data_IF_727161499122
#
_entry.id   IF_727161499122
#
_cell.length_a   1.000
_cell.length_b   1.000
_cell.length_c   1.000
_cell.angle_alpha   90.00
_cell.angle_beta   90.00
_cell.angle_gamma   90.00
#
_symmetry.space_group_name_H-M   'P 1'
#
loop_
_entity.id
_entity.type
_entity.pdbx_description
1 polymer ?
#
# COMPACT_ATOMS: atom_id res chain seq x y z
N UNK A 1 15.84 10.92 -19.72
CA UNK A 1 15.04 10.87 -18.53
C UNK A 1 13.74 12.07 -18.57
N UNK A 2 12.48 11.12 -18.96
CA UNK A 2 11.99 12.19 -19.05
C UNK A 2 10.78 12.18 -17.51
N UNK A 3 11.12 13.67 -17.04
CA UNK A 3 10.16 14.32 -16.01
C UNK A 3 8.94 13.79 -16.06
N UNK A 4 8.13 13.38 -15.29
CA UNK A 4 6.66 12.76 -15.28
C UNK A 4 5.62 13.45 -13.84
N UNK A 5 6.49 14.77 -13.63
CA UNK A 5 6.07 15.76 -12.27
C UNK A 5 4.73 16.62 -12.53
N UNK A 6 4.72 17.19 -13.87
CA UNK A 6 4.02 18.14 -14.33
C UNK A 6 3.03 18.18 -15.51
N UNK A 7 1.88 18.89 -15.01
CA UNK A 7 0.95 18.86 -15.72
C UNK A 7 1.39 19.26 -17.64
N UNK A 8 2.39 19.50 -17.16
CA UNK A 8 3.24 20.24 -18.56
C UNK A 8 3.46 18.94 -19.66
N UNK A 9 4.13 17.89 -19.06
CA UNK A 9 4.67 16.73 -19.81
C UNK A 9 3.80 15.64 -19.98
N UNK A 10 2.68 15.39 -18.70
CA UNK A 10 1.89 14.03 -18.81
C UNK A 10 0.35 14.47 -18.20
N UNK A 11 -0.31 15.31 -18.69
CA UNK A 11 -1.75 16.02 -18.58
C UNK A 11 -2.43 15.17 -18.52
N UNK A 12 -2.64 14.17 -19.63
CA UNK A 12 -3.50 12.89 -19.38
C UNK A 12 -3.42 11.72 -18.09
N UNK A 13 -2.35 11.16 -17.70
CA UNK A 13 -1.79 11.00 -16.33
C UNK A 13 -2.40 11.48 -14.94
N UNK A 14 -1.69 12.41 -15.07
CA UNK A 14 -2.16 13.41 -13.70
C UNK A 14 -3.50 13.28 -13.67
N UNK A 15 -4.76 13.87 -14.92
CA UNK A 15 -5.97 13.93 -14.66
C UNK A 15 -6.51 12.80 -14.12
N UNK A 16 -5.99 11.25 -15.02
CA UNK A 16 -6.30 10.00 -14.78
C UNK A 16 -5.94 9.47 -12.92
N UNK A 17 -4.66 9.76 -12.38
CA UNK A 17 -4.33 9.52 -11.29
C UNK A 17 -5.24 10.53 -10.27
N UNK A 18 -5.38 11.78 -10.30
CA UNK A 18 -6.61 12.58 -9.45
C UNK A 18 -8.06 12.05 -9.76
N UNK A 19 -8.35 11.46 -10.77
CA UNK A 19 -9.82 10.79 -10.91
C UNK A 19 -9.55 9.78 -9.79
N UNK A 20 -8.68 8.35 -10.34
CA UNK A 20 -8.67 7.22 -10.02
C UNK A 20 -8.52 7.42 -8.15
N UNK A 21 -7.45 8.46 -7.59
CA UNK A 21 -7.27 8.42 -6.57
C UNK A 21 -8.59 9.18 -5.37
N UNK A 22 -8.91 10.09 -6.10
CA UNK A 22 -10.26 10.07 -5.69
C UNK A 22 -11.74 9.21 -5.43
N UNK A 23 -12.18 8.24 -6.58
CA UNK A 23 -12.60 7.12 -6.54
C UNK A 23 -12.07 6.10 -5.60
N UNK A 24 -11.05 6.22 -4.96
CA UNK A 24 -10.36 5.00 -4.14
C UNK A 24 -10.45 5.57 -2.87
N UNK A 25 -11.13 6.82 -2.57
CA UNK A 25 -11.02 7.58 -1.48
C UNK A 25 -12.91 7.02 -1.02
N UNK A 26 -13.57 7.52 -2.32
CA UNK A 26 -15.03 7.61 -2.08
C UNK A 26 -15.47 6.00 -1.65
N UNK A 27 -14.27 4.69 -2.22
CA UNK A 27 -14.70 3.63 -1.77
C UNK A 27 -14.39 3.27 -0.31
N UNK A 28 -13.19 3.52 -0.11
CA UNK A 28 -13.07 3.54 1.59
C UNK A 28 -13.93 4.29 2.27
N UNK A 29 -14.81 5.16 2.40
CA UNK A 29 -15.87 5.74 2.76
C UNK A 29 -15.55 7.88 3.29
N UNK A 30 -13.94 7.99 2.40
CA UNK A 30 -13.74 9.38 3.09
C UNK A 30 -14.31 10.10 2.16
N UNK A 31 -14.66 11.46 2.67
CA UNK A 31 -14.86 12.98 2.16
C UNK A 31 -14.14 13.23 0.61
N UNK A 32 -15.39 13.26 0.15
CA UNK A 32 -14.87 13.98 -1.59
C UNK A 32 -14.45 15.27 -1.89
N UNK A 33 -14.29 16.23 -0.86
CA UNK A 33 -13.86 17.20 -0.55
C UNK A 33 -12.33 17.44 -0.07
N UNK A 34 -12.15 16.42 0.42
CA UNK A 34 -10.68 16.49 1.67
C UNK A 34 -9.84 15.40 1.12
N UNK A 35 -8.72 15.41 0.06
CA UNK A 35 -8.23 14.10 0.60
C UNK A 35 -7.12 14.46 -0.60
N UNK A 36 -5.74 13.97 0.03
CA UNK A 36 -4.42 14.20 -0.15
C UNK A 36 -3.78 12.54 -1.04
N UNK A 37 -3.10 12.41 -1.97
CA UNK A 37 -2.68 10.96 -2.08
C UNK A 37 -1.17 10.52 -3.23
N UNK A 38 -0.79 9.76 -3.30
CA UNK A 38 0.13 9.48 -4.67
C UNK A 38 0.29 8.19 -4.83
N UNK A 39 0.08 7.46 -6.32
CA UNK A 39 1.00 6.67 -6.73
C UNK A 39 2.38 6.21 -6.56
N UNK A 40 2.81 5.33 -5.47
CA UNK A 40 3.99 4.95 -5.07
C UNK A 40 4.63 3.62 -5.62
N UNK A 41 6.51 3.38 -5.94
CA UNK A 41 6.53 2.37 -6.08
C UNK A 41 6.74 1.14 -5.70
N UNK A 42 5.30 0.93 -4.98
CA UNK A 42 5.47 -0.33 -3.91
C UNK A 42 4.80 -0.05 -2.57
N UNK A 43 4.23 -0.69 -2.36
CA UNK A 43 3.42 -0.72 -0.76
C UNK A 43 4.41 -0.15 0.45
N UNK A 44 5.83 -0.74 0.33
CA UNK A 44 6.84 -0.44 1.40
C UNK A 44 7.18 1.16 1.34
N UNK A 45 6.97 2.17 -0.01
CA UNK A 45 6.97 3.34 -0.04
C UNK A 45 6.37 4.03 0.54
N UNK A 46 4.96 3.11 -0.06
CA UNK A 46 3.73 4.06 0.63
C UNK A 46 4.24 3.82 2.05
N UNK A 47 3.93 3.17 2.83
CA UNK A 47 4.30 2.58 4.25
C UNK A 47 5.61 4.08 4.77
N UNK A 48 6.42 4.04 3.76
CA UNK A 48 7.36 5.00 4.19
C UNK A 48 7.03 6.39 4.31
N UNK A 49 5.73 7.10 2.98
CA UNK A 49 5.25 8.40 2.83
C UNK A 49 4.38 8.23 4.20
N UNK A 50 3.32 7.36 4.53
CA UNK A 50 2.29 7.02 5.60
C UNK A 50 3.28 7.95 7.19
N UNK A 51 4.44 7.20 7.31
CA UNK A 51 5.46 7.83 8.48
C UNK A 51 5.26 8.90 7.86
N UNK A 52 6.27 9.17 6.98
CA UNK A 52 7.08 10.36 6.88
C UNK A 52 5.98 11.75 6.71
N UNK A 53 4.39 11.31 6.77
CA UNK A 53 3.24 12.45 6.69
C UNK A 53 3.01 12.51 8.40
N UNK A 54 3.02 11.09 8.81
CA UNK A 54 2.10 11.55 10.24
C UNK A 54 3.58 12.13 10.79
N UNK A 55 5.04 11.82 10.48
CA UNK A 55 5.84 12.44 11.53
C UNK A 55 5.92 14.37 11.42
N UNK A 56 5.43 14.43 9.31
CA UNK A 56 5.77 16.22 9.65
C UNK A 56 4.68 16.96 10.37
N UNK A 57 3.41 16.16 10.14
CA UNK A 57 2.52 16.44 11.29
C UNK A 57 2.61 16.93 12.97
N UNK A 58 3.36 15.91 13.70
CA UNK A 58 3.23 16.60 15.11
C UNK A 58 4.90 16.90 14.85
N UNK A 59 5.88 16.54 14.34
CA UNK A 59 6.72 17.65 14.61
C UNK A 59 7.80 17.89 12.81
N UNK A 60 7.03 18.99 12.31
CA UNK A 60 7.57 19.64 11.14
C UNK A 60 8.70 20.44 11.21
N UNK A 61 9.30 20.58 12.48
CA UNK A 61 10.26 21.12 12.42
C UNK A 61 11.61 20.16 12.44
N UNK A 62 11.73 18.61 12.41
CA UNK A 62 12.69 17.58 11.91
C UNK A 62 12.47 17.90 10.38
N UNK A 63 12.06 18.32 9.58
CA UNK A 63 12.24 18.66 8.14
C UNK A 63 13.53 19.62 8.16
N UNK A 64 13.68 20.66 8.58
CA UNK A 64 14.76 21.66 8.95
C UNK A 64 15.90 21.29 10.12
N UNK A 65 15.46 20.61 11.25
CA UNK A 65 16.63 20.45 12.28
C UNK A 65 16.93 19.21 12.08
N UNK A 66 16.22 18.09 11.55
CA UNK A 66 16.97 16.48 12.00
C UNK A 66 15.88 16.31 12.94
N UNK A 67 15.89 14.53 12.77
CA UNK A 67 15.67 13.73 14.19
C UNK A 67 15.81 14.07 15.16
N UNK A 68 17.09 14.67 15.71
CA UNK A 68 18.01 14.96 16.52
C UNK A 68 17.25 16.26 17.55
N UNK A 69 16.39 16.64 16.84
CA UNK A 69 15.61 17.91 17.88
C UNK A 69 14.52 17.56 18.01
N UNK A 70 14.04 16.41 18.63
CA UNK A 70 12.95 16.03 18.97
C UNK A 70 12.95 14.80 19.37
N UNK A 71 12.49 14.54 20.61
CA UNK A 71 12.42 13.12 21.18
C UNK A 71 12.47 12.03 21.00
N UNK A 72 13.02 10.90 21.32
CA UNK A 72 12.62 9.53 20.60
C UNK A 72 11.73 9.30 20.36
N UNK A 73 11.19 9.37 19.15
CA UNK A 73 9.79 8.84 18.23
C UNK A 73 9.56 7.47 18.30
N UNK A 74 8.72 6.63 18.72
CA UNK A 74 8.45 5.36 18.03
C UNK A 74 6.95 5.27 17.70
N UNK A 75 7.17 4.05 16.77
CA UNK A 75 5.79 3.51 15.90
C UNK A 75 5.70 1.94 16.51
N UNK A 76 4.40 2.29 16.00
CA UNK A 76 3.25 0.70 16.47
C UNK A 76 3.49 -0.09 15.17
N UNK A 77 3.77 -1.14 14.92
CA UNK A 77 3.18 -1.85 14.47
C UNK A 77 2.70 -3.34 14.92
N UNK A 78 2.44 -4.06 14.38
CA UNK A 78 1.74 -5.11 15.33
C UNK A 78 2.17 -5.97 16.30
N UNK A 79 3.06 -5.72 16.75
CA UNK A 79 4.08 -6.67 18.09
C UNK A 79 4.11 -6.10 19.55
N UNK A 80 4.18 -4.60 19.60
CA UNK A 80 5.03 -4.03 20.77
C UNK A 80 4.18 -2.69 21.17
N UNK A 81 4.49 -2.09 22.47
CA UNK A 81 4.09 -1.07 23.31
C UNK A 81 4.82 -0.21 23.73
N UNK A 82 4.54 1.35 22.94
CA UNK A 82 5.16 2.23 23.79
C UNK A 82 4.15 3.49 23.27
N UNK A 83 4.69 4.97 23.85
CA UNK A 83 4.13 6.40 23.04
C UNK A 83 3.65 6.44 21.76
N UNK A 84 2.51 6.55 21.20
CA UNK A 84 1.68 6.30 19.49
C UNK A 84 2.21 7.19 18.92
N UNK A 85 3.01 7.04 18.10
CA UNK A 85 2.71 8.44 16.86
C UNK A 85 2.11 7.84 15.57
N UNK A 86 2.13 6.94 15.07
CA UNK A 86 1.54 6.10 14.11
C UNK A 86 1.02 4.56 13.86
N UNK A 87 0.11 4.38 13.50
CA UNK A 87 -0.75 3.07 13.26
C UNK A 87 -0.62 2.59 11.68
N UNK A 88 0.56 1.63 11.79
CA UNK A 88 0.24 0.70 10.37
C UNK A 88 -1.17 -0.42 10.16
N UNK A 89 -2.50 -0.29 10.08
CA UNK A 89 -3.05 -1.38 10.26
C UNK A 89 -3.32 -1.90 8.03
N UNK A 90 -3.08 -2.98 8.42
CA UNK A 90 -2.40 -4.11 7.47
C UNK A 90 -3.81 -4.76 6.82
N UNK A 91 -4.41 -4.59 5.93
CA UNK A 91 -5.71 -5.17 5.59
C UNK A 91 -5.07 -6.36 4.14
N UNK A 92 -4.82 -7.65 4.72
CA UNK A 92 -4.37 -8.53 4.71
C UNK A 92 -2.49 -8.92 4.39
N UNK A 93 -2.28 -9.31 5.55
CA UNK A 93 -1.43 -9.45 5.90
C UNK A 93 -0.16 -10.47 4.90
N UNK A 94 1.13 -10.40 4.55
CA UNK A 94 1.80 -11.02 3.53
C UNK A 94 1.64 -12.95 3.70
N UNK A 95 1.94 -13.02 4.82
CA UNK A 95 1.89 -14.29 5.02
C UNK A 95 0.58 -15.16 5.33
N UNK A 96 -0.84 -14.85 6.49
CA UNK A 96 -1.49 -15.22 6.78
C UNK A 96 -3.15 -14.44 5.77
N UNK A 97 -2.97 -13.51 4.81
CA UNK A 97 -4.21 -12.75 4.71
C UNK A 97 -4.61 -11.78 5.68
N UNK A 98 -4.23 -12.05 6.46
CA UNK A 98 -4.82 -11.86 8.06
C UNK A 98 -5.34 -9.93 7.47
N UNK A 99 -6.56 -9.83 8.18
CA UNK A 99 -6.67 -8.42 8.23
C UNK A 99 -7.18 -7.99 9.79
N UNK A 100 -6.23 -6.53 9.57
CA UNK A 100 -6.14 -6.04 11.40
C UNK A 100 -7.41 -5.67 11.31
N UNK A 101 -8.35 -5.27 12.20
CA UNK A 101 -9.42 -4.62 12.94
C UNK A 101 -9.22 -3.53 12.72
N UNK A 102 -9.53 -2.71 11.51
CA UNK A 102 -9.56 -1.58 10.89
C UNK A 102 -10.14 -0.45 11.95
N UNK A 103 -11.23 -1.13 12.03
CA UNK A 103 -12.47 0.25 13.00
C UNK A 103 -11.68 0.20 14.39
N UNK A 104 -11.59 -0.89 14.46
CA UNK A 104 -11.13 -0.97 16.52
C UNK A 104 -9.90 -0.17 16.38
N UNK A 105 -8.66 0.25 15.44
CA UNK A 105 -7.75 0.42 14.68
C UNK A 105 -8.39 1.63 14.99
N UNK A 106 -9.07 2.17 14.41
CA UNK A 106 -9.37 3.60 14.08
C UNK A 106 -9.77 4.22 15.36
N UNK A 107 -10.27 3.65 16.00
CA UNK A 107 -11.36 4.55 17.73
C UNK A 107 -10.20 5.02 18.31
N UNK A 108 -9.04 3.82 18.31
CA UNK A 108 -8.04 3.82 19.19
C UNK A 108 -7.32 4.82 18.51
N UNK A 109 -7.04 4.96 17.33
CA UNK A 109 -6.55 6.75 16.55
C UNK A 109 -6.76 7.56 16.57
N UNK A 110 -8.36 8.04 17.42
CA UNK A 110 -9.18 8.82 17.10
C UNK A 110 -8.98 9.28 18.89
N UNK A 111 -9.08 8.14 19.63
CA UNK A 111 -8.86 8.26 21.17
C UNK A 111 -7.41 8.90 21.55
N UNK A 112 -6.54 8.64 20.76
CA UNK A 112 -4.72 8.73 21.12
C UNK A 112 -4.25 10.09 20.13
N UNK A 113 -5.70 10.60 19.07
CA UNK A 113 -5.29 11.70 18.36
C UNK A 113 -3.93 11.17 17.14
N UNK A 114 -4.00 10.08 16.69
CA UNK A 114 -3.04 9.48 15.90
C UNK A 114 -3.92 10.07 14.53
N UNK A 115 -2.60 9.72 13.98
CA UNK A 115 -2.90 10.28 12.42
C UNK A 115 -3.66 9.31 11.62
N UNK A 116 -4.45 9.80 10.89
CA UNK A 116 -5.65 9.70 9.95
C UNK A 116 -5.39 9.85 8.06
N UNK A 117 -5.54 11.31 8.14
CA UNK A 117 -5.96 11.94 7.09
C UNK A 117 -5.77 13.26 7.13
N UNK A 118 -5.02 14.57 6.33
CA UNK A 118 -5.07 15.64 6.36
C UNK A 118 -4.44 16.06 4.74
N UNK A 119 -5.40 17.18 4.33
CA UNK A 119 -5.30 17.53 2.97
C UNK A 119 -4.04 18.49 2.87
N UNK A 120 -2.70 18.91 1.70
CA UNK A 120 -1.96 18.86 1.57
C UNK A 120 -0.67 18.63 2.62
N UNK A 121 -0.41 17.61 2.98
CA UNK A 121 0.61 17.28 3.74
C UNK A 121 1.21 16.62 2.95
N UNK A 122 1.24 16.21 2.17
CA UNK A 122 2.26 15.24 0.88
C UNK A 122 3.64 16.47 0.19
N UNK A 123 2.61 17.67 0.18
CA UNK A 123 3.37 18.46 -0.74
C UNK A 123 4.23 19.08 0.78
N UNK A 124 3.74 19.54 1.82
CA UNK A 124 4.95 20.12 3.10
C UNK A 124 5.55 19.45 3.09
N UNK A 125 5.54 17.93 3.30
CA UNK A 125 6.40 16.87 4.08
C UNK A 125 7.63 16.74 2.93
N UNK A 126 7.15 16.55 1.59
CA UNK A 126 8.29 16.37 0.45
C UNK A 126 9.00 17.41 -0.01
N UNK A 127 8.09 18.47 -0.26
CA UNK A 127 8.68 19.65 -1.25
C UNK A 127 9.99 19.95 -1.04
N UNK A 128 11.08 20.08 -1.61
CA UNK A 128 12.35 20.32 -1.66
C UNK A 128 13.03 22.07 -2.51
N UNK A 129 11.12 22.27 -3.05
CA UNK A 129 11.66 23.77 -3.52
C UNK A 129 12.85 23.81 -4.76
N UNK A 130 12.49 22.48 -5.21
CA UNK A 130 13.61 22.82 -7.20
C UNK A 130 13.00 23.68 -8.02
N UNK A 131 13.28 25.18 -8.08
CA UNK A 131 12.72 25.98 -8.24
C UNK A 131 12.91 26.06 -10.08
N UNK A 132 14.03 25.56 -10.61
CA UNK A 132 14.27 24.73 -11.91
C UNK A 132 12.73 24.20 -12.17
N UNK A 133 12.14 23.14 -11.56
CA UNK A 133 11.39 22.41 -12.02
C UNK A 133 9.60 22.98 -11.50
N UNK A 134 9.65 23.61 -10.43
CA UNK A 134 8.49 24.30 -10.14
C UNK A 134 8.14 25.45 -10.19
N UNK A 135 8.14 25.89 -11.74
CA UNK A 135 8.03 27.46 -11.55
C UNK A 135 6.37 27.94 -11.51
N UNK A 136 6.45 28.94 -10.04
CA UNK A 136 5.00 29.51 -10.53
C UNK A 136 4.52 30.24 -11.37
N UNK A 137 5.05 30.62 -11.82
CA UNK A 137 4.81 31.86 -13.77
C UNK A 137 4.26 30.76 -14.86
N UNK A 138 3.86 29.66 -14.78
CA UNK A 138 3.48 28.69 -15.74
C UNK A 138 1.85 29.43 -16.50
N UNK A 139 1.73 28.98 -17.56
CA UNK A 139 0.72 29.92 -18.18
C UNK A 139 -0.70 28.79 -17.81
N UNK A 140 -0.65 27.80 -17.03
CA UNK A 140 -1.19 26.73 -16.85
C UNK A 140 -1.36 26.92 -14.76
N UNK A 141 -2.66 26.06 -14.19
CA UNK A 141 -3.01 25.95 -12.91
C UNK A 141 -1.69 25.14 -12.33
N UNK A 142 -0.84 25.76 -11.70
CA UNK A 142 0.22 24.59 -11.26
C UNK A 142 -0.17 24.03 -9.79
N UNK A 143 -1.26 23.88 -9.44
CA UNK A 143 -2.20 23.12 -8.55
C UNK A 143 -1.99 21.28 -9.18
N UNK A 144 -2.18 21.37 -10.54
CA UNK A 144 -1.68 20.22 -11.03
C UNK A 144 -0.34 19.26 -10.95
N UNK A 145 0.77 20.30 -10.83
CA UNK A 145 2.17 19.81 -10.68
C UNK A 145 2.21 18.85 -9.44
N UNK A 146 2.26 17.56 -9.52
CA UNK A 146 1.80 16.85 -7.96
C UNK A 146 3.58 16.33 -7.56
N UNK A 147 4.46 16.41 -8.72
CA UNK A 147 5.67 16.52 -8.03
C UNK A 147 6.44 16.66 -6.81
N UNK A 148 6.23 17.85 -6.30
CA UNK A 148 6.26 18.57 -5.12
C UNK A 148 5.51 17.69 -3.80
N UNK A 149 5.18 16.17 -3.93
CA UNK A 149 4.30 15.84 -3.26
C UNK A 149 4.76 14.41 -2.61
N UNK A 150 5.87 14.25 -3.63
CA UNK A 150 6.59 12.91 -3.85
C UNK A 150 8.40 12.96 -3.54
N UNK A 151 8.54 12.27 -2.70
CA UNK A 151 10.40 11.93 -2.75
C UNK A 151 10.94 12.05 -3.70
N UNK A 152 10.01 10.57 -4.99
CA UNK A 152 11.13 10.79 -6.13
C UNK A 152 10.95 11.77 -6.95
N UNK A 153 12.56 12.25 -7.67
CA UNK A 153 12.56 12.79 -8.69
C UNK A 153 11.96 12.22 -10.20
N UNK A 154 12.27 11.22 -10.28
CA UNK A 154 11.42 10.56 -11.36
C UNK A 154 10.52 9.54 -10.82
N UNK A 155 9.39 9.61 -11.69
CA UNK A 155 7.78 8.47 -11.40
C UNK A 155 7.82 7.63 -12.34
N UNK A 156 7.38 6.45 -12.47
CA UNK A 156 6.45 5.87 -13.71
C UNK A 156 5.31 6.12 -13.59
N UNK A 157 4.67 5.78 -14.85
CA UNK A 157 3.41 5.63 -14.73
C UNK A 157 2.77 4.95 -14.83
N UNK A 158 2.72 4.43 -13.68
CA UNK A 158 1.60 3.07 -13.01
C UNK A 158 0.23 3.69 -12.97
N UNK A 159 -0.65 4.31 -13.04
CA UNK A 159 -1.70 5.28 -13.21
C UNK A 159 -2.49 4.18 -14.48
N UNK A 160 -1.76 4.61 -15.53
CA UNK A 160 -2.60 4.07 -16.76
C UNK A 160 -3.04 2.57 -16.96
N UNK A 161 -2.12 1.88 -16.79
CA UNK A 161 -2.35 0.29 -16.56
C UNK A 161 -3.78 0.25 -15.94
N UNK A 162 -3.31 0.81 -14.53
CA UNK A 162 -4.62 0.23 -13.54
C UNK A 162 -6.04 1.05 -14.10
N UNK A 163 -6.12 2.07 -14.69
CA UNK A 163 -6.87 3.41 -15.09
C UNK A 163 -7.53 2.47 -16.19
N UNK A 164 -7.37 2.09 -17.08
CA UNK A 164 -7.72 0.89 -18.25
C UNK A 164 -8.25 -0.24 -17.75
N UNK A 165 -7.49 -1.14 -17.20
CA UNK A 165 -8.63 -1.99 -16.17
C UNK A 165 -9.53 -2.12 -15.80
N UNK A 166 -9.64 -0.77 -14.77
CA UNK A 166 -10.98 -0.37 -14.61
C UNK A 166 -12.10 -0.05 -15.35
N UNK A 167 -11.32 0.95 -16.15
CA UNK A 167 -12.24 1.24 -17.38
C UNK A 167 -13.24 0.02 -17.97
N UNK A 168 -12.43 -1.45 -18.31
CA UNK A 168 -12.64 -2.16 -19.03
C UNK A 168 -13.55 -3.30 -18.30
N UNK A 169 -13.29 -3.77 -16.32
CA UNK A 169 -13.51 -4.18 -16.01
C UNK A 169 -15.02 -3.81 -15.51
N UNK A 170 -14.99 -2.72 -15.22
CA UNK A 170 -15.63 -1.44 -14.18
C UNK A 170 -15.44 -2.01 -12.42
N UNK A 171 -15.89 -1.44 -11.86
CA UNK A 171 -16.12 -1.77 -10.09
C UNK A 171 -16.42 -3.66 -10.14
N UNK A 172 -17.86 -3.42 -10.57
CA UNK A 172 -18.40 -4.64 -10.80
C UNK A 172 -17.35 -6.16 -11.38
N UNK A 173 -16.87 -6.05 -12.00
CA UNK A 173 -15.84 -6.75 -12.86
C UNK A 173 -14.39 -7.27 -11.72
N UNK A 174 -14.34 -5.78 -11.36
CA UNK A 174 -12.73 -6.12 -9.81
C UNK A 174 -13.54 -7.06 -9.14
N UNK A 175 -14.95 -6.93 -7.99
CA UNK A 175 -15.33 -7.59 -7.24
C UNK A 175 -15.72 -8.90 -7.52
N UNK A 176 -16.40 -9.29 -8.90
CA UNK A 176 -16.63 -10.35 -9.21
C UNK A 176 -14.97 -11.56 -9.15
N UNK A 177 -14.01 -10.43 -9.66
CA UNK A 177 -12.59 -10.85 -9.91
C UNK A 177 -11.96 -11.56 -8.61
N UNK A 178 -12.43 -10.75 -7.28
CA UNK A 178 -11.78 -11.04 -6.09
C UNK A 178 -12.87 -11.87 -5.16
N UNK A 179 -13.88 -11.86 -5.57
CA UNK A 179 -14.48 -12.79 -5.01
C UNK A 179 -14.67 -14.39 -5.44
N UNK A 180 -14.32 -14.48 -7.07
CA UNK A 180 -14.04 -15.51 -7.14
C UNK A 180 -12.29 -16.27 -6.83
N UNK A 181 -11.42 -15.77 -6.33
CA UNK A 181 -10.17 -15.92 -6.04
C UNK A 181 -10.53 -16.24 -4.47
N UNK A 182 -11.59 -15.40 -3.79
CA UNK A 182 -11.95 -15.74 -2.22
C UNK A 182 -12.31 -17.35 -2.14
N UNK A 183 -13.86 -17.25 -2.98
CA UNK A 183 -14.00 -18.39 -3.12
C UNK A 183 -13.47 -20.01 -3.59
N UNK A 184 -12.42 -20.22 -4.92
CA UNK A 184 -11.37 -20.74 -4.83
C UNK A 184 -10.82 -20.85 -3.82
N UNK A 185 -10.33 -19.74 -2.58
CA UNK A 185 -9.00 -19.94 -1.25
C UNK A 185 -9.89 -21.03 -0.43
N UNK A 186 -10.96 -20.51 -0.19
CA UNK A 186 -12.18 -21.50 0.64
C UNK A 186 -12.49 -22.64 -0.12
N UNK A 187 -12.45 -22.87 -1.45
CA UNK A 187 -12.58 -24.62 -1.68
C UNK A 187 -11.27 -25.15 -1.42
N UNK A 188 -9.91 -24.56 -1.90
CA UNK A 188 -8.83 -25.41 -1.65
C UNK A 188 -8.96 -25.36 -0.26
N UNK A 189 -8.89 -24.74 0.76
CA UNK A 189 -9.65 -24.78 2.53
C UNK A 189 -10.36 -26.15 2.92
N UNK A 190 -11.46 -26.03 2.11
CA UNK A 190 -12.51 -27.17 2.23
C UNK A 190 -11.71 -28.44 1.78
N UNK A 191 -11.04 -28.51 0.70
CA UNK A 191 -10.29 -30.06 -0.17
C UNK A 191 -9.44 -30.35 1.31
N UNK A 192 -8.82 -29.85 1.31
CA UNK A 192 -7.29 -29.98 2.38
C UNK A 192 -7.80 -30.41 3.64
N UNK A 193 -8.40 -29.39 4.61
CA UNK A 193 -8.79 -29.79 5.65
C UNK A 193 -8.79 -30.68 6.71
N UNK A 194 -9.70 -31.91 5.73
CA UNK A 194 -9.69 -32.99 6.49
C UNK A 194 -9.20 -34.16 6.00
N UNK A 195 -8.02 -34.06 4.87
CA UNK A 195 -7.21 -34.80 4.51
C UNK A 195 -5.79 -35.23 5.68
N UNK A 196 -5.59 -36.95 5.54
CA UNK A 196 -4.70 -37.24 6.20
C UNK A 196 -3.47 -37.05 6.08
N UNK A 197 -3.09 -36.70 4.51
CA UNK A 197 -2.23 -36.67 4.33
C UNK A 197 -1.52 -34.96 4.21
N UNK A 198 -2.33 -34.19 4.36
CA UNK A 198 -2.49 -32.37 4.67
C UNK A 198 -2.51 -31.73 6.04
N UNK A 199 -1.75 -31.70 6.73
CA UNK A 199 -1.89 -30.15 8.39
C UNK A 199 -2.15 -28.65 7.63
N UNK A 200 -2.93 -28.83 8.32
CA UNK A 200 -3.41 -27.20 8.36
C UNK A 200 -2.32 -26.67 9.08
N UNK A 201 -1.58 -25.92 8.27
CA UNK A 201 0.00 -25.31 9.04
C UNK A 201 -0.68 -24.49 10.61
N UNK A 202 -0.19 -25.09 11.50
CA UNK A 202 0.69 -24.36 12.88
C UNK A 202 1.68 -24.73 12.59
N UNK A 203 2.36 -25.96 12.19
CA UNK A 203 4.05 -26.97 12.25
C UNK A 203 4.18 -27.38 10.79
N UNK A 204 5.64 -27.46 11.05
CA UNK A 204 5.53 -28.69 9.77
C UNK A 204 7.14 -27.75 8.84
N UNK A 205 8.28 -29.36 8.88
CA UNK A 205 9.34 -29.28 8.07
C UNK A 205 9.71 -29.49 6.72
N UNK A 206 8.35 -30.14 5.81
CA UNK A 206 8.99 -31.00 4.73
C UNK A 206 8.82 -29.74 3.49
N UNK A 207 8.32 -28.42 3.43
CA UNK A 207 7.90 -27.48 2.40
C UNK A 207 9.10 -27.14 1.03
N UNK A 208 10.82 -27.38 1.40
CA UNK A 208 11.64 -27.18 1.06
C UNK A 208 12.19 -28.09 -0.16
N UNK A 209 11.90 -29.52 0.11
CA UNK A 209 12.01 -30.60 -0.59
C UNK A 209 11.19 -30.51 -1.54
N UNK A 210 9.83 -30.36 -1.12
CA UNK A 210 8.66 -30.42 -2.35
C UNK A 210 8.35 -28.93 -3.22
N UNK A 211 9.25 -28.12 -3.05
CA UNK A 211 9.46 -26.83 -3.61
C UNK A 211 10.56 -27.43 -4.70
N UNK A 212 11.43 -27.50 -4.29
CA UNK A 212 12.92 -28.35 -5.60
C UNK A 212 12.07 -29.14 -6.67
N UNK A 213 11.41 -30.12 -5.98
CA UNK A 213 10.80 -31.03 -7.26
C UNK A 213 9.33 -30.38 -7.84
N UNK A 214 9.05 -29.26 -7.66
CA UNK A 214 7.97 -28.42 -8.23
C UNK A 214 9.06 -27.74 -9.49
N UNK A 215 10.01 -26.99 -8.92
CA UNK A 215 10.80 -26.35 -9.69
C UNK A 215 11.74 -27.44 -10.63
N UNK A 216 11.66 -28.34 -10.51
CA UNK A 216 12.24 -29.23 -11.51
C UNK A 216 11.66 -30.27 -12.33
N UNK A 217 10.19 -29.88 -11.95
CA UNK A 217 9.35 -31.16 -13.11
C UNK A 217 8.46 -29.65 -13.57
N UNK A 218 8.48 -28.25 -13.09
CA UNK A 218 7.72 -27.35 -14.05
C UNK A 218 6.61 -27.20 -13.97
N UNK A 219 5.82 -28.02 -13.22
CA UNK A 219 4.25 -28.19 -13.40
C UNK A 219 3.76 -27.26 -12.36
N UNK A 220 4.11 -26.73 -11.40
CA UNK A 220 3.38 -25.46 -10.72
C UNK A 220 4.52 -24.70 -9.52
N UNK A 221 4.07 -23.72 -9.18
CA UNK A 221 5.09 -22.85 -7.87
C UNK A 221 3.99 -22.53 -6.77
N UNK A 222 4.39 -22.95 -5.52
CA UNK A 222 3.51 -22.53 -4.20
C UNK A 222 5.16 -22.15 -3.71
N UNK A 223 4.87 -20.52 -2.56
CA UNK A 223 5.85 -20.28 -2.04
C UNK A 223 5.58 -21.31 -0.77
N UNK A 224 6.95 -20.96 0.12
CA UNK A 224 6.96 -21.38 1.84
C UNK A 224 8.09 -20.31 2.31
N UNK A 225 7.58 -20.46 3.70
CA UNK A 225 8.37 -19.46 5.12
C UNK A 225 8.08 -19.87 5.98
N UNK A 226 8.83 -19.80 7.06
CA UNK A 226 8.93 -19.88 8.67
C UNK A 226 8.30 -18.70 9.16
N UNK A 227 7.68 -18.84 10.36
CA UNK A 227 7.22 -17.40 11.07
C UNK A 227 7.34 -17.72 12.83
N UNK A 228 7.79 -16.95 13.04
CA UNK A 228 8.20 -17.29 15.18
C UNK A 228 8.52 -18.21 15.37
N UNK A 229 7.93 -18.97 15.93
CA UNK A 229 8.46 -20.79 16.11
C UNK A 229 7.86 -21.68 15.69
N UNK A 230 7.34 -21.07 14.36
CA UNK A 230 6.77 -21.77 13.03
C UNK A 230 7.40 -22.23 12.67
N UNK A 231 7.81 -23.44 12.25
CA UNK A 231 8.82 -24.07 10.80
C UNK A 231 8.26 -23.94 9.73
N UNK A 232 8.91 -24.36 8.89
CA UNK A 232 8.37 -23.87 7.08
C UNK A 232 7.26 -24.56 6.55
N UNK A 233 6.31 -23.81 5.71
CA UNK A 233 5.05 -23.85 5.44
C UNK A 233 5.10 -23.65 4.23
N UNK A 234 4.09 -24.23 3.31
CA UNK A 234 3.28 -23.45 2.25
C UNK A 234 2.56 -22.51 2.36
N UNK A 235 2.83 -21.65 1.53
CA UNK A 235 1.55 -20.60 1.23
C UNK A 235 1.02 -20.12 0.25
N UNK A 236 -0.31 -20.95 -0.24
CA UNK A 236 -1.10 -20.95 -1.19
C UNK A 236 -1.55 -19.76 -1.82
N UNK A 237 -1.45 -18.88 -2.40
CA UNK A 237 -2.18 -18.00 -2.82
C UNK A 237 -2.50 -17.65 -4.03
N UNK A 238 -3.74 -17.12 -4.07
CA UNK A 238 -4.84 -17.18 -5.37
C UNK A 238 -4.64 -15.77 -5.94
N UNK A 239 -4.03 -15.94 -6.97
CA UNK A 239 -4.69 -14.59 -8.26
C UNK A 239 -5.39 -14.95 -9.15
N UNK A 240 -5.99 -14.44 -9.33
CA UNK A 240 -6.94 -14.86 -10.86
C UNK A 240 -6.80 -14.42 -11.82
N UNK A 241 -5.34 -14.11 -12.59
CA UNK A 241 -5.25 -13.81 -13.62
C UNK A 241 -6.09 -13.75 -14.80
N UNK A 242 -5.98 -12.57 -15.00
CA UNK A 242 -6.13 -11.80 -16.60
C UNK A 242 -6.33 -12.92 -17.49
N UNK A 243 -7.80 -13.54 -18.30
CA UNK A 243 -7.55 -14.42 -19.26
C UNK A 243 -6.76 -13.95 -20.65
#
# INVERSE_FOLDING_TARGET
MVDRFTYEIAPVFVLMEQITLRKMREIIGWSNKDGDGIFSPGGAISNMYSIMAARYKYFPEVKTKGMAAVPKLVLFTSEHGYVPLFVNATAGTTVYGAFDPIQEIADICEKYNLWLHVDGILQGCNQMCAGYLFQPDKQYDVSYDTGDKAIQCGRHVDIFKFWLMWKAKGTVGFENQINKCLELAEYLYTKIKNREEFEMVFEGEVAPKIKALMMESGTTMVGYQPQGDKVNFFRMTGDSGIP
#
